data_IF_591918273501
#
_entry.id   IF_591918273501
#
_cell.length_a   1.000
_cell.length_b   1.000
_cell.length_c   1.000
_cell.angle_alpha   90.00
_cell.angle_beta   90.00
_cell.angle_gamma   90.00
#
_symmetry.space_group_name_H-M   'P 1'
#
loop_
_entity.id
_entity.type
_entity.pdbx_description
1 polymer ?
#
# COMPACT_ATOMS: atom_id res chain seq x y z
N UNK A 1 -9.01 15.17 57.91
CA UNK A 1 -10.05 16.66 58.22
C UNK A 1 -10.61 17.47 56.68
N UNK A 2 -11.45 17.64 57.34
CA UNK A 2 -12.73 18.44 56.44
C UNK A 2 -13.42 17.50 55.14
N UNK A 3 -14.28 17.37 54.81
CA UNK A 3 -15.67 17.28 54.50
C UNK A 3 -15.72 18.87 53.90
N UNK A 4 -17.16 19.08 53.06
CA UNK A 4 -17.99 19.44 52.75
C UNK A 4 -17.43 20.81 51.89
N UNK A 5 -18.46 21.18 50.69
CA UNK A 5 -19.78 21.77 51.09
C UNK A 5 -20.41 22.32 49.31
N UNK A 6 -21.72 21.95 49.18
CA UNK A 6 -22.19 22.16 47.88
C UNK A 6 -22.76 23.59 47.90
N UNK A 7 -24.00 24.35 47.25
CA UNK A 7 -24.81 24.90 46.78
C UNK A 7 -24.89 25.44 45.32
N UNK A 8 -25.88 25.57 44.24
CA UNK A 8 -27.28 25.43 44.38
C UNK A 8 -27.75 26.90 44.11
N UNK A 9 -27.56 27.45 43.14
CA UNK A 9 -28.83 27.99 42.23
C UNK A 9 -29.23 29.88 42.87
N UNK A 10 -29.95 30.40 42.32
CA UNK A 10 -31.07 29.93 40.68
C UNK A 10 -31.52 31.61 40.17
N UNK A 11 -32.07 31.71 38.86
CA UNK A 11 -32.91 32.44 38.35
C UNK A 11 -32.68 33.76 37.53
N UNK A 12 -32.89 32.96 35.79
CA UNK A 12 -33.91 33.47 35.41
C UNK A 12 -34.24 35.27 34.81
N UNK A 13 -34.47 35.70 33.29
CA UNK A 13 -35.20 36.19 32.42
C UNK A 13 -34.70 36.11 30.83
N UNK A 14 -35.71 36.21 30.00
CA UNK A 14 -36.72 35.67 30.06
C UNK A 14 -37.27 36.01 28.58
N UNK A 15 -37.97 35.35 27.87
CA UNK A 15 -38.29 35.22 26.41
C UNK A 15 -39.47 35.94 26.21
N UNK A 16 -39.61 36.86 24.90
CA UNK A 16 -40.78 35.95 23.87
C UNK A 16 -40.65 36.24 22.09
N UNK A 17 -41.20 35.29 21.42
CA UNK A 17 -41.52 35.69 20.21
C UNK A 17 -41.61 34.68 19.37
N UNK A 18 -43.22 34.19 19.45
CA UNK A 18 -43.54 32.66 19.02
C UNK A 18 -44.36 33.28 17.65
N UNK A 19 -44.16 32.60 16.61
CA UNK A 19 -45.32 32.68 15.56
C UNK A 19 -45.16 31.48 14.92
N UNK A 20 -46.47 30.71 14.65
CA UNK A 20 -46.77 29.96 13.92
C UNK A 20 -47.59 30.30 13.00
N UNK A 21 -47.86 29.53 11.92
CA UNK A 21 -48.56 28.28 11.42
C UNK A 21 -47.81 27.73 10.06
N UNK A 22 -48.07 26.42 10.17
CA UNK A 22 -48.90 25.36 9.76
C UNK A 22 -48.32 24.23 9.32
N UNK A 23 -49.52 23.24 9.32
CA UNK A 23 -48.74 22.19 9.00
C UNK A 23 -49.38 21.44 7.48
N UNK A 24 -48.20 20.71 6.44
CA UNK A 24 -48.39 20.08 5.39
C UNK A 24 -47.64 18.91 5.53
N UNK A 25 -47.93 17.69 4.89
CA UNK A 25 -47.60 16.81 4.21
C UNK A 25 -46.34 15.84 4.49
N UNK A 26 -46.89 14.95 5.06
CA UNK A 26 -46.22 13.31 4.97
C UNK A 26 -45.83 12.86 3.87
N UNK A 27 -44.27 13.58 3.16
CA UNK A 27 -43.60 13.19 1.84
C UNK A 27 -42.84 11.88 1.96
N UNK A 28 -43.72 10.41 2.22
CA UNK A 28 -43.40 9.63 2.12
C UNK A 28 -42.48 8.95 1.40
N UNK A 29 -40.92 8.19 1.29
CA UNK A 29 -40.09 8.16 0.64
C UNK A 29 -38.82 8.91 1.45
N UNK A 30 -38.46 8.43 2.35
CA UNK A 30 -36.65 8.44 3.02
C UNK A 30 -36.32 7.09 3.35
N UNK A 31 -35.44 6.45 3.12
CA UNK A 31 -34.78 5.08 3.87
C UNK A 31 -34.46 5.59 4.97
N UNK A 32 -34.56 4.64 5.78
CA UNK A 32 -33.81 5.35 7.34
C UNK A 32 -32.28 5.31 7.73
N UNK A 33 -32.02 6.10 7.95
CA UNK A 33 -30.23 6.39 8.21
C UNK A 33 -29.77 4.70 8.77
N UNK A 34 -28.88 4.42 7.59
CA UNK A 34 -27.69 3.53 7.33
C UNK A 34 -27.12 2.89 9.02
N UNK A 35 -27.04 3.77 9.95
CA UNK A 35 -26.90 3.18 11.28
C UNK A 35 -28.04 2.14 11.68
N UNK A 36 -29.60 2.14 11.78
CA UNK A 36 -30.29 0.98 11.73
C UNK A 36 -29.88 -0.22 11.42
N UNK A 37 -29.40 -0.10 10.20
CA UNK A 37 -28.69 -1.43 9.12
C UNK A 37 -27.74 -2.30 9.42
N UNK A 38 -27.11 -1.21 10.40
CA UNK A 38 -25.35 -2.19 10.49
C UNK A 38 -25.97 -2.85 12.11
N UNK A 39 -26.86 -2.47 12.64
CA UNK A 39 -27.68 -3.08 14.08
C UNK A 39 -27.87 -4.48 13.82
N UNK A 40 -28.71 -4.71 13.11
CA UNK A 40 -29.81 -6.07 12.46
C UNK A 40 -28.83 -6.79 11.77
N UNK A 41 -27.71 -6.30 11.35
CA UNK A 41 -26.67 -7.91 10.91
C UNK A 41 -26.65 -8.80 11.69
N UNK A 42 -26.05 -8.16 12.72
CA UNK A 42 -25.59 -9.36 14.30
C UNK A 42 -26.84 -9.59 15.03
N UNK A 43 -27.59 -8.97 15.63
CA UNK A 43 -28.43 -8.82 16.81
C UNK A 43 -29.70 -9.81 15.89
N UNK A 44 -30.00 -9.84 14.51
CA UNK A 44 -31.14 -9.76 14.14
C UNK A 44 -31.28 -11.68 13.79
N UNK A 45 -29.79 -12.17 13.02
CA UNK A 45 -29.86 -13.55 13.38
C UNK A 45 -29.69 -14.12 14.53
N UNK A 46 -29.18 -13.53 15.76
CA UNK A 46 -28.89 -14.30 17.04
C UNK A 46 -30.41 -14.35 17.62
N UNK A 47 -31.28 -13.15 17.34
CA UNK A 47 -32.57 -13.19 17.75
C UNK A 47 -33.59 -14.18 16.98
N UNK A 48 -33.50 -14.52 15.60
CA UNK A 48 -34.12 -15.38 14.91
C UNK A 48 -33.57 -16.68 15.37
N UNK A 49 -32.57 -17.19 15.67
CA UNK A 49 -31.84 -18.29 16.51
C UNK A 49 -32.80 -18.46 17.59
N UNK A 50 -32.44 -17.70 18.63
CA UNK A 50 -32.76 -18.03 19.73
C UNK A 50 -34.42 -18.07 19.34
N UNK A 51 -35.23 -17.59 19.16
CA UNK A 51 -36.95 -17.56 18.47
C UNK A 51 -37.14 -19.27 18.46
N UNK A 52 -36.46 -19.63 17.20
CA UNK A 52 -36.67 -21.29 16.87
C UNK A 52 -36.65 -21.97 17.97
N UNK A 53 -35.03 -21.36 18.57
CA UNK A 53 -34.90 -22.69 19.86
C UNK A 53 -36.11 -23.18 20.79
N UNK A 54 -36.81 -21.65 21.78
CA UNK A 54 -37.60 -21.08 22.31
C UNK A 54 -39.19 -21.96 21.60
N UNK A 55 -39.49 -22.00 20.40
CA UNK A 55 -40.44 -22.11 19.98
C UNK A 55 -40.33 -24.13 19.09
N UNK A 56 -39.19 -24.47 19.49
CA UNK A 56 -38.94 -25.75 19.06
C UNK A 56 -38.80 -26.62 20.87
N UNK A 57 -38.15 -25.84 21.74
CA UNK A 57 -38.11 -26.43 23.32
C UNK A 57 -39.72 -26.38 23.76
N UNK A 58 -40.09 -25.25 23.40
CA UNK A 58 -41.44 -25.49 24.09
C UNK A 58 -42.83 -26.29 23.39
N UNK A 59 -42.47 -26.44 21.81
CA UNK A 59 -43.26 -27.18 21.26
C UNK A 59 -43.44 -29.34 21.09
N UNK A 60 -41.90 -29.52 21.03
CA UNK A 60 -41.63 -30.31 21.20
C UNK A 60 -42.20 -31.45 22.27
N UNK A 61 -43.07 -33.03 22.43
CA UNK A 61 -43.60 -33.23 22.72
C UNK A 61 -42.32 -34.01 24.34
N UNK A 62 -43.25 -34.26 25.53
CA UNK A 62 -42.62 -34.81 26.75
C UNK A 62 -42.10 -36.43 26.89
N UNK A 63 -42.67 -36.70 25.71
CA UNK A 63 -41.94 -38.03 25.13
C UNK A 63 -40.87 -38.43 24.73
N UNK A 64 -39.76 -37.81 24.35
CA UNK A 64 -38.59 -37.70 24.18
C UNK A 64 -37.33 -37.90 25.22
N UNK A 65 -37.28 -38.39 25.84
CA UNK A 65 -37.02 -39.37 27.02
C UNK A 65 -35.46 -39.22 27.55
N UNK A 66 -35.00 -37.55 27.24
CA UNK A 66 -34.00 -37.16 27.64
C UNK A 66 -34.50 -35.64 27.81
N UNK A 67 -34.05 -34.77 27.99
CA UNK A 67 -33.91 -33.50 27.81
C UNK A 67 -33.01 -32.77 27.58
N UNK A 68 -32.10 -33.76 27.23
CA UNK A 68 -30.71 -33.98 25.87
C UNK A 68 -31.18 -34.07 25.18
N UNK A 69 -32.07 -34.55 24.43
CA UNK A 69 -32.68 -34.69 23.13
C UNK A 69 -32.86 -33.38 22.71
N UNK A 70 -33.81 -32.68 23.32
CA UNK A 70 -34.51 -31.83 23.19
C UNK A 70 -34.35 -30.73 22.75
N UNK A 71 -33.02 -30.33 24.10
CA UNK A 71 -32.10 -29.24 23.69
C UNK A 71 -30.93 -29.11 23.09
N UNK A 72 -30.58 -30.83 22.12
CA UNK A 72 -29.89 -30.83 20.83
C UNK A 72 -30.86 -30.50 19.45
N UNK A 73 -31.59 -30.91 19.53
CA UNK A 73 -33.15 -30.71 18.69
C UNK A 73 -33.33 -29.19 18.14
N UNK A 74 -33.53 -28.53 19.67
CA UNK A 74 -33.88 -27.51 19.36
C UNK A 74 -32.34 -26.45 19.09
N UNK A 75 -31.34 -26.75 19.73
CA UNK A 75 -30.21 -25.89 19.70
C UNK A 75 -29.51 -25.99 18.60
N UNK A 76 -29.67 -27.41 17.79
CA UNK A 76 -29.04 -27.44 16.49
C UNK A 76 -30.07 -26.59 15.85
N UNK A 77 -30.88 -26.67 15.35
CA UNK A 77 -32.05 -25.80 14.33
C UNK A 77 -32.10 -24.66 14.78
N UNK A 78 -31.77 -24.19 15.96
CA UNK A 78 -31.79 -22.28 16.10
C UNK A 78 -30.59 -21.83 15.68
N UNK A 79 -29.61 -22.60 15.81
CA UNK A 79 -28.11 -22.32 15.14
C UNK A 79 -28.08 -22.25 13.82
N UNK A 80 -28.81 -23.06 13.39
CA UNK A 80 -28.93 -23.53 11.60
C UNK A 80 -29.81 -22.18 11.31
N UNK A 81 -30.40 -21.76 11.78
CA UNK A 81 -31.43 -20.48 11.49
C UNK A 81 -30.47 -19.38 11.96
N UNK A 82 -29.69 -19.06 12.56
CA UNK A 82 -29.15 -18.24 12.92
C UNK A 82 -28.03 -18.31 11.88
N UNK A 83 -27.50 -19.22 11.67
CA UNK A 83 -26.70 -19.02 10.11
C UNK A 83 -26.99 -18.86 8.76
N UNK A 84 -28.50 -19.27 9.00
CA UNK A 84 -28.56 -19.26 7.60
C UNK A 84 -29.50 -17.63 7.28
N UNK A 85 -29.86 -17.34 8.21
CA UNK A 85 -30.36 -15.71 8.06
C UNK A 85 -29.22 -14.57 8.34
N UNK A 86 -27.93 -14.89 8.98
CA UNK A 86 -26.71 -14.33 8.82
C UNK A 86 -26.17 -14.34 7.42
N UNK A 87 -26.31 -15.51 6.78
CA UNK A 87 -26.12 -15.78 4.87
C UNK A 87 -26.62 -14.91 4.58
N UNK A 88 -28.07 -15.09 4.00
CA UNK A 88 -28.87 -14.40 3.65
C UNK A 88 -28.75 -13.07 3.62
N UNK A 89 -28.68 -12.38 4.97
CA UNK A 89 -28.60 -10.90 5.12
C UNK A 89 -26.91 -10.63 4.60
N UNK A 90 -25.66 -11.23 4.39
CA UNK A 90 -24.21 -11.41 3.81
C UNK A 90 -24.87 -11.62 2.74
N UNK A 91 -25.37 -12.53 1.74
CA UNK A 91 -25.38 -12.27 0.28
C UNK A 91 -26.25 -11.07 0.09
N UNK A 92 -26.97 -10.58 0.87
CA UNK A 92 -28.48 -9.64 0.06
C UNK A 92 -27.32 -8.01 0.42
N UNK A 93 -26.36 -7.67 1.43
CA UNK A 93 -25.45 -6.83 1.43
C UNK A 93 -24.53 -6.73 0.30
N UNK A 94 -23.81 -7.73 -0.19
CA UNK A 94 -22.86 -8.26 -1.32
C UNK A 94 -23.95 -8.06 -2.41
N UNK A 95 -25.06 -8.50 -2.82
CA UNK A 95 -25.59 -8.28 -3.84
C UNK A 95 -26.01 -6.35 -3.81
N UNK A 96 -26.36 -5.74 -2.86
CA UNK A 96 -27.05 -4.13 -2.40
C UNK A 96 -25.75 -3.21 -2.95
N UNK A 97 -24.49 -4.20 -2.63
CA UNK A 97 -22.93 -3.30 -2.76
C UNK A 97 -22.38 -3.96 -4.68
N UNK A 98 -22.87 -4.74 -4.81
CA UNK A 98 -22.69 -5.09 -6.31
C UNK A 98 -23.55 -4.21 -7.35
N UNK A 99 -25.39 -4.07 -6.81
CA UNK A 99 -26.29 -3.12 -7.56
C UNK A 99 -25.94 -1.60 -7.70
N UNK A 100 -25.18 -1.10 -6.65
CA UNK A 100 -24.21 0.19 -6.23
C UNK A 100 -22.93 0.06 -7.18
N UNK A 101 -22.37 -0.58 -7.21
CA UNK A 101 -21.73 -0.55 -8.38
C UNK A 101 -21.50 -1.03 -9.51
N UNK A 102 -22.84 -1.72 -9.94
CA UNK A 102 -23.15 -2.08 -11.27
C UNK A 102 -24.32 -0.73 -12.06
N UNK A 103 -24.71 0.49 -11.07
CA UNK A 103 -25.34 1.30 -11.07
C UNK A 103 -24.63 2.49 -11.72
N UNK A 104 -22.71 2.22 -11.45
CA UNK A 104 -21.66 3.31 -11.19
C UNK A 104 -21.23 2.65 -12.63
N UNK A 105 -21.29 1.56 -13.64
CA UNK A 105 -20.82 1.14 -14.72
C UNK A 105 -21.33 1.04 -15.77
N UNK A 106 -22.08 2.18 -15.98
CA UNK A 106 -22.22 2.14 -18.03
C UNK A 106 -21.64 3.31 -18.44
N UNK A 107 -20.16 3.38 -18.45
CA UNK A 107 -19.97 4.44 -19.66
C UNK A 107 -19.19 3.41 -21.10
N UNK A 108 -20.39 3.87 -21.77
CA UNK A 108 -20.13 3.78 -23.44
C UNK A 108 -19.15 5.13 -23.65
N UNK A 109 -18.77 5.01 -25.21
CA UNK A 109 -17.43 5.69 -25.66
C UNK A 109 -17.96 7.42 -25.88
N UNK A 110 -18.21 8.44 -24.74
CA UNK A 110 -17.64 9.95 -25.99
C UNK A 110 -17.22 10.79 -24.61
N UNK A 111 -16.02 11.37 -24.59
CA UNK A 111 -16.02 13.10 -24.44
C UNK A 111 -16.75 13.27 -23.15
N UNK A 112 -15.86 13.82 -22.22
CA UNK A 112 -16.64 14.92 -21.08
C UNK A 112 -17.37 14.93 -20.44
N UNK A 113 -17.85 14.42 -19.24
CA UNK A 113 -18.76 14.12 -18.12
C UNK A 113 -18.02 14.82 -16.69
N UNK A 114 -17.61 15.59 -16.21
CA UNK A 114 -17.39 15.53 -14.77
C UNK A 114 -17.65 14.77 -13.56
N UNK A 115 -16.08 14.25 -13.40
CA UNK A 115 -15.52 12.97 -12.62
C UNK A 115 -14.85 12.07 -13.08
N UNK A 116 -14.37 12.58 -14.55
CA UNK A 116 -13.63 11.51 -15.19
C UNK A 116 -12.09 12.10 -14.35
N UNK A 117 -11.04 10.71 -14.26
CA UNK A 117 -10.10 10.96 -13.93
C UNK A 117 -9.01 12.26 -14.26
N UNK A 118 -8.83 12.66 -13.31
CA UNK A 118 -8.02 14.26 -13.66
C UNK A 118 -7.34 14.00 -14.36
N UNK A 119 -6.84 14.40 -15.62
CA UNK A 119 -5.63 14.67 -16.50
C UNK A 119 -4.36 14.26 -15.53
N UNK A 120 -3.43 13.71 -15.84
CA UNK A 120 -2.64 13.46 -15.68
C UNK A 120 -1.38 14.42 -15.29
N UNK A 121 -1.74 15.85 -16.39
CA UNK A 121 -1.03 16.77 -15.88
C UNK A 121 -1.42 17.95 -14.61
N UNK A 122 -2.72 17.48 -14.18
CA UNK A 122 -3.72 18.09 -13.36
C UNK A 122 -3.38 17.14 -11.78
N UNK A 123 -3.26 15.72 -11.70
CA UNK A 123 -2.99 15.27 -10.83
C UNK A 123 -1.62 15.32 -10.46
N UNK A 124 -0.54 15.80 -11.74
CA UNK A 124 1.25 16.32 -11.00
C UNK A 124 0.80 17.31 -10.17
N UNK A 125 0.18 18.70 -11.01
CA UNK A 125 -0.35 19.99 -10.04
C UNK A 125 -0.68 19.72 -8.79
N UNK A 126 -1.96 19.16 -9.21
CA UNK A 126 -2.63 18.72 -7.35
C UNK A 126 -1.52 17.95 -6.29
N UNK A 127 -0.68 17.06 -6.83
CA UNK A 127 0.27 16.47 -5.87
C UNK A 127 1.88 17.62 -5.70
N UNK A 128 1.76 18.26 -6.60
CA UNK A 128 2.91 19.39 -6.23
C UNK A 128 2.59 19.90 -5.23
N UNK A 129 1.41 21.11 -5.85
CA UNK A 129 0.69 21.95 -4.38
C UNK A 129 1.06 21.83 -3.46
N UNK A 130 -0.21 19.89 -2.99
CA UNK A 130 -0.19 19.53 -1.80
C UNK A 130 0.82 19.02 -0.95
N UNK A 131 1.75 18.60 -1.64
CA UNK A 131 3.24 18.40 -0.79
C UNK A 131 4.24 19.69 -0.73
N UNK A 132 4.43 20.74 -1.53
CA UNK A 132 4.52 21.84 -0.85
C UNK A 132 3.71 22.35 0.13
N UNK A 133 2.38 22.26 0.66
CA UNK A 133 1.46 22.89 1.27
C UNK A 133 1.91 21.85 2.45
N UNK A 134 2.27 20.48 2.54
CA UNK A 134 2.69 19.74 3.66
C UNK A 134 4.27 19.81 4.18
N UNK A 135 5.01 20.35 3.12
CA UNK A 135 6.55 20.29 3.52
C UNK A 135 6.73 20.78 4.85
N UNK A 136 7.32 20.02 5.98
CA UNK A 136 7.60 20.48 7.42
C UNK A 136 8.92 21.05 7.49
N UNK A 137 9.06 22.27 8.26
CA UNK A 137 10.37 22.90 8.33
C UNK A 137 10.32 23.21 9.87
N UNK A 138 11.44 22.57 10.30
CA UNK A 138 11.72 22.23 11.65
C UNK A 138 12.85 22.57 12.07
N UNK A 139 13.59 23.66 13.39
CA UNK A 139 14.59 23.72 13.68
C UNK A 139 14.62 22.52 15.04
N UNK A 140 15.55 21.76 14.55
CA UNK A 140 16.06 20.70 15.38
C UNK A 140 17.35 21.05 16.16
N UNK A 141 16.99 20.85 17.51
CA UNK A 141 18.34 21.40 18.49
C UNK A 141 19.35 20.42 18.39
N UNK A 142 19.39 19.22 17.66
CA UNK A 142 20.43 18.24 17.30
C UNK A 142 20.99 18.44 15.82
N UNK A 143 20.04 18.52 15.24
CA UNK A 143 20.57 18.64 13.61
C UNK A 143 20.14 19.82 12.84
N UNK A 144 19.88 21.07 13.12
CA UNK A 144 19.75 22.39 13.08
C UNK A 144 18.20 22.30 12.20
N UNK A 145 18.38 23.17 11.15
CA UNK A 145 17.02 23.15 10.89
C UNK A 145 16.61 22.11 9.76
N UNK A 146 15.72 21.28 10.01
CA UNK A 146 15.10 20.61 8.59
C UNK A 146 14.11 20.69 7.63
N UNK A 147 14.09 20.79 6.51
CA UNK A 147 13.14 20.54 6.11
C UNK A 147 12.95 19.25 4.81
N UNK A 148 11.49 18.88 4.94
CA UNK A 148 11.21 17.87 4.52
C UNK A 148 9.74 17.11 4.79
N UNK A 149 9.65 15.77 4.69
CA UNK A 149 7.80 15.60 5.00
C UNK A 149 8.66 14.14 5.85
N UNK A 150 7.10 13.82 6.91
CA UNK A 150 7.24 13.31 8.25
C UNK A 150 6.65 11.51 7.08
N UNK A 151 6.43 10.51 7.58
CA UNK A 151 6.72 9.44 7.33
C UNK A 151 5.09 9.41 5.89
N UNK A 152 4.32 10.03 7.09
CA UNK A 152 2.81 9.86 6.15
C UNK A 152 2.57 11.68 6.35
N UNK A 153 1.55 11.65 5.14
CA UNK A 153 0.88 13.14 4.70
C UNK A 153 0.12 13.82 5.93
N UNK A 154 -0.21 15.24 6.39
CA UNK A 154 -0.64 15.13 7.90
C UNK A 154 -1.25 14.59 9.25
N UNK A 155 0.43 13.84 9.63
CA UNK A 155 0.79 13.69 10.72
C UNK A 155 0.36 14.87 11.67
N UNK A 156 0.33 14.58 12.76
CA UNK A 156 0.19 15.74 13.87
C UNK A 156 1.02 16.63 14.08
N UNK A 157 1.00 18.09 14.02
CA UNK A 157 1.46 19.36 14.22
C UNK A 157 2.53 19.77 15.47
N UNK A 158 3.24 20.08 15.49
CA UNK A 158 4.51 20.31 14.22
C UNK A 158 4.72 18.59 13.88
N UNK A 159 4.64 17.92 12.62
CA UNK A 159 5.62 16.83 12.13
C UNK A 159 6.60 16.85 11.62
N UNK A 160 7.91 16.16 12.48
CA UNK A 160 9.07 16.49 11.99
C UNK A 160 9.71 15.61 10.78
N UNK A 161 9.86 16.00 10.20
CA UNK A 161 10.50 15.43 9.10
C UNK A 161 11.58 14.88 8.86
N UNK A 162 11.49 13.28 8.24
CA UNK A 162 12.59 11.64 8.56
C UNK A 162 13.14 11.72 7.39
N UNK A 163 14.13 10.30 7.33
CA UNK A 163 15.05 10.09 6.54
C UNK A 163 13.95 9.43 5.21
N UNK A 164 12.79 8.49 5.07
CA UNK A 164 11.86 7.55 4.67
C UNK A 164 11.22 8.55 3.90
N UNK A 165 10.41 9.80 5.06
CA UNK A 165 9.69 10.65 4.43
C UNK A 165 10.39 11.85 3.14
N UNK A 166 11.49 12.11 3.78
CA UNK A 166 12.18 13.33 2.81
C UNK A 166 12.89 12.43 1.62
N UNK A 167 13.34 11.53 1.54
CA UNK A 167 13.71 10.36 0.71
C UNK A 167 12.99 10.45 -0.50
N UNK A 168 11.69 10.30 -0.50
CA UNK A 168 10.30 10.15 -0.90
C UNK A 168 9.82 11.03 -1.93
N UNK A 169 10.51 12.30 -1.04
CA UNK A 169 9.38 13.60 -1.17
C UNK A 169 10.28 14.15 -2.23
N UNK A 170 11.96 13.73 -2.04
CA UNK A 170 13.01 14.17 -3.22
C UNK A 170 13.07 13.66 -4.21
N UNK A 171 12.57 12.03 -4.35
CA UNK A 171 12.52 11.49 -5.72
C UNK A 171 10.98 12.32 -6.05
N UNK A 172 10.20 12.71 -6.00
CA UNK A 172 9.02 13.01 -6.23
C UNK A 172 9.15 14.19 -6.83
N UNK A 173 9.80 14.99 -6.05
CA UNK A 173 10.67 16.91 -6.54
C UNK A 173 11.61 16.48 -7.69
N UNK A 174 12.02 15.39 -7.55
CA UNK A 174 13.04 15.08 -8.94
C UNK A 174 12.10 14.84 -10.27
N UNK A 175 11.04 13.99 -10.13
CA UNK A 175 10.34 13.57 -11.24
C UNK A 175 8.77 14.31 -11.56
N UNK A 176 8.57 15.74 -10.47
CA UNK A 176 7.88 16.29 -10.96
C UNK A 176 8.29 17.63 -11.56
N UNK A 177 9.46 17.84 -11.24
CA UNK A 177 10.69 19.41 -10.99
C UNK A 177 9.84 19.98 -9.90
N UNK A 178 11.11 21.45 -9.82
CA UNK A 178 10.19 22.61 -8.93
C UNK A 178 10.16 23.77 -9.90
N UNK A 179 9.18 24.40 -10.46
CA UNK A 179 8.71 24.73 -11.86
C UNK A 179 8.59 26.35 -10.97
N UNK A 180 8.61 26.98 -9.57
CA UNK A 180 8.23 27.90 -8.93
C UNK A 180 9.38 28.29 -7.95
N UNK A 181 10.32 27.28 -7.71
CA UNK A 181 11.68 27.71 -6.56
C UNK A 181 11.17 27.90 -5.46
N UNK A 182 10.10 27.32 -5.05
CA UNK A 182 9.50 27.27 -3.73
C UNK A 182 10.03 26.48 -2.61
N UNK A 183 10.53 24.79 -3.33
CA UNK A 183 11.26 24.32 -2.71
C UNK A 183 12.44 23.74 -3.31
N UNK A 184 13.92 24.30 -2.39
CA UNK A 184 15.34 24.22 -2.43
C UNK A 184 15.17 22.34 -2.32
N UNK A 185 16.07 21.29 -3.67
CA UNK A 185 15.77 20.66 -3.67
C UNK A 185 17.63 20.41 -3.17
N UNK A 186 17.95 21.09 -3.09
CA UNK A 186 19.27 20.92 -2.06
C UNK A 186 19.26 21.22 -0.59
N UNK A 187 17.80 21.79 -0.23
CA UNK A 187 17.75 22.13 1.48
C UNK A 187 17.48 20.67 1.65
N UNK A 188 16.33 19.53 1.19
CA UNK A 188 16.31 18.38 0.87
C UNK A 188 17.38 17.33 1.31
N UNK A 189 18.22 18.07 0.39
CA UNK A 189 19.76 16.70 0.32
C UNK A 189 20.31 17.07 1.53
N UNK A 190 20.24 18.32 1.85
CA UNK A 190 21.45 18.79 3.67
C UNK A 190 20.40 18.23 4.25
N UNK A 191 19.30 17.90 4.25
CA UNK A 191 18.66 17.70 5.52
C UNK A 191 18.70 16.20 5.64
N UNK A 192 18.67 15.28 4.22
CA UNK A 192 18.96 13.94 4.45
C UNK A 192 20.39 14.21 5.06
N UNK A 193 21.38 14.45 4.70
CA UNK A 193 22.78 14.47 5.62
C UNK A 193 22.69 14.58 6.54
N UNK A 194 22.19 16.04 7.22
CA UNK A 194 21.80 16.08 8.84
C UNK A 194 21.10 14.97 9.52
N UNK A 195 19.98 14.25 8.80
CA UNK A 195 19.56 12.93 9.52
C UNK A 195 20.16 11.86 9.72
N UNK A 196 21.83 11.88 8.84
CA UNK A 196 22.08 10.80 8.51
C UNK A 196 22.82 10.35 10.16
N UNK A 197 22.69 9.19 10.84
CA UNK A 197 23.22 8.82 12.31
C UNK A 197 24.97 9.18 12.45
N UNK A 198 25.28 9.35 13.78
CA UNK A 198 26.57 9.38 14.14
C UNK A 198 27.71 8.37 13.81
N UNK A 199 26.97 6.70 13.27
CA UNK A 199 28.02 5.21 12.77
C UNK A 199 27.75 5.91 11.38
N UNK A 200 26.65 6.49 10.93
CA UNK A 200 26.90 6.34 9.53
C UNK A 200 25.30 5.68 8.97
N UNK A 201 24.96 5.95 7.84
CA UNK A 201 23.67 5.54 7.03
C UNK A 201 22.28 6.13 8.01
N UNK A 202 21.18 5.54 7.93
CA UNK A 202 19.33 5.89 8.50
C UNK A 202 18.87 4.98 8.72
N UNK A 203 17.74 5.49 9.49
CA UNK A 203 16.75 4.77 9.98
C UNK A 203 15.52 5.09 9.89
N UNK A 204 14.22 4.73 10.02
CA UNK A 204 12.94 5.33 9.65
C UNK A 204 12.58 5.31 11.37
N UNK A 205 12.03 6.02 11.44
CA UNK A 205 11.37 6.55 12.68
C UNK A 205 10.93 5.05 14.18
N UNK A 206 10.26 4.08 13.15
CA UNK A 206 9.97 2.91 13.45
C UNK A 206 10.98 1.99 14.49
N UNK A 207 11.87 2.31 13.43
CA UNK A 207 13.47 1.51 13.66
C UNK A 207 14.14 1.90 15.05
N UNK A 208 15.15 1.17 15.41
CA UNK A 208 16.44 1.53 16.63
C UNK A 208 17.02 3.01 16.61
N UNK A 209 18.33 3.61 17.00
CA UNK A 209 19.10 3.61 16.83
C UNK A 209 20.15 3.52 16.21
N UNK A 210 20.00 2.67 14.87
CA UNK A 210 20.77 2.07 14.33
C UNK A 210 20.12 2.00 12.85
N UNK A 211 21.37 2.32 11.86
CA UNK A 211 20.88 2.44 10.02
C UNK A 211 20.27 0.97 10.11
N UNK A 212 19.73 1.03 8.78
CA UNK A 212 18.83 -0.14 8.48
C UNK A 212 19.25 0.34 7.09
N UNK A 213 19.70 -1.38 6.24
CA UNK A 213 19.81 -1.49 5.03
C UNK A 213 19.03 -0.48 3.82
N UNK A 214 17.69 -1.28 4.47
CA UNK A 214 16.72 -0.61 3.26
C UNK A 214 16.38 1.02 3.18
N UNK A 215 16.49 1.58 4.73
CA UNK A 215 16.45 2.50 4.47
C UNK A 215 17.56 3.79 3.52
N UNK A 216 18.86 2.81 4.53
CA UNK A 216 20.15 4.02 3.85
C UNK A 216 20.32 3.50 2.26
N UNK A 217 19.86 2.47 1.79
CA UNK A 217 19.76 2.41 0.09
C UNK A 217 18.78 3.05 0.30
N UNK A 218 17.48 3.53 0.14
CA UNK A 218 16.68 4.12 -0.06
C UNK A 218 17.40 6.04 -0.07
N UNK A 219 17.29 6.03 0.58
CA UNK A 219 18.51 7.71 1.03
C UNK A 219 19.51 7.69 0.07
N UNK A 220 20.61 6.69 -0.25
CA UNK A 220 21.70 6.89 -1.12
C UNK A 220 20.97 7.12 -2.53
N UNK A 221 20.23 6.01 -2.65
CA UNK A 221 19.09 6.17 -4.23
C UNK A 221 18.75 7.74 -4.36
N UNK A 222 17.99 8.38 -3.37
CA UNK A 222 17.69 9.53 -3.56
C UNK A 222 19.09 10.76 -3.71
N UNK A 223 20.04 10.66 -3.14
CA UNK A 223 20.84 11.72 -2.94
C UNK A 223 21.81 11.36 -4.30
N UNK A 224 21.77 10.20 -4.89
CA UNK A 224 22.54 9.74 -6.11
C UNK A 224 21.80 10.39 -7.30
N UNK A 225 20.22 10.17 -7.01
CA UNK A 225 19.44 11.07 -8.28
C UNK A 225 19.62 12.88 -8.25
N UNK A 226 19.80 13.16 -7.05
CA UNK A 226 20.20 14.14 -6.84
C UNK A 226 21.24 15.07 -7.51
N UNK A 227 22.40 14.34 -7.83
CA UNK A 227 23.61 14.29 -8.24
C UNK A 227 24.75 14.15 -7.13
N UNK A 228 24.65 14.16 -5.99
CA UNK A 228 25.20 13.31 -4.93
C UNK A 228 26.64 12.82 -5.58
N UNK A 229 28.06 13.14 -5.59
CA UNK A 229 28.71 12.36 -6.02
C UNK A 229 29.32 10.81 -5.74
N UNK A 230 29.97 10.30 -6.38
CA UNK A 230 29.84 8.82 -5.74
C UNK A 230 31.18 8.81 -4.76
N UNK A 231 31.80 9.73 -4.32
CA UNK A 231 33.22 10.17 -3.74
C UNK A 231 32.30 10.31 -2.30
N UNK A 232 31.40 11.36 -2.37
CA UNK A 232 30.55 11.38 -1.62
C UNK A 232 29.74 10.94 -0.42
N UNK A 233 29.45 9.65 -1.54
CA UNK A 233 28.09 8.61 -1.27
C UNK A 233 29.00 7.22 -0.74
N UNK A 234 30.41 7.46 -0.88
CA UNK A 234 31.56 6.04 -0.70
C UNK A 234 31.47 5.22 0.28
N UNK A 235 31.56 5.97 1.53
CA UNK A 235 31.71 5.68 2.97
C UNK A 235 30.20 4.63 3.45
N UNK A 236 29.10 5.55 3.17
CA UNK A 236 27.86 5.29 3.40
C UNK A 236 27.17 4.09 2.64
N UNK A 237 27.77 3.46 1.01
CA UNK A 237 27.42 2.77 0.44
C UNK A 237 29.05 1.74 0.45
N UNK A 238 29.66 1.55 1.42
CA UNK A 238 30.64 0.20 1.68
C UNK A 238 30.27 -0.17 2.99
N UNK A 239 29.48 0.71 3.90
CA UNK A 239 28.95 0.86 4.96
C UNK A 239 27.77 -0.39 4.95
N UNK A 240 26.65 0.41 4.12
CA UNK A 240 25.55 0.05 3.76
C UNK A 240 25.72 -1.82 3.15
N UNK A 241 26.43 -1.88 2.22
CA UNK A 241 26.86 -2.98 1.80
C UNK A 241 27.53 -4.14 2.40
N UNK A 242 28.61 -3.90 3.17
CA UNK A 242 29.36 -4.88 4.39
C UNK A 242 28.31 -4.75 5.18
N UNK A 243 27.49 -4.11 5.77
CA UNK A 243 26.16 -4.61 6.57
C UNK A 243 25.21 -5.23 6.36
N UNK A 244 25.18 -5.44 4.89
CA UNK A 244 23.45 -5.89 4.47
C UNK A 244 24.35 -7.73 4.22
N UNK A 245 24.25 -8.66 4.71
CA UNK A 245 24.94 -9.50 4.91
C UNK A 245 23.71 -10.60 5.80
N UNK A 246 24.06 -11.98 5.39
CA UNK A 246 23.11 -13.00 5.79
C UNK A 246 23.05 -13.27 7.39
N UNK A 247 24.35 -12.74 7.83
CA UNK A 247 25.18 -13.13 8.95
C UNK A 247 24.85 -11.58 9.92
N UNK A 248 25.01 -10.81 9.33
CA UNK A 248 24.69 -9.42 9.78
C UNK A 248 22.80 -9.02 10.18
N UNK A 249 22.51 -8.98 9.08
CA UNK A 249 20.97 -8.89 8.73
C UNK A 249 20.38 -9.64 8.36
N UNK A 250 20.08 -10.95 9.32
CA UNK A 250 19.60 -11.74 8.26
C UNK A 250 17.94 -11.84 8.12
N UNK A 251 17.26 -10.86 9.07
CA UNK A 251 15.79 -10.46 8.72
C UNK A 251 15.56 -10.03 7.48
N UNK A 252 16.60 -8.68 7.31
CA UNK A 252 16.83 -8.05 5.92
C UNK A 252 17.32 -9.17 4.73
N UNK A 253 17.84 -9.73 4.91
CA UNK A 253 18.55 -10.55 3.76
C UNK A 253 17.38 -11.77 3.17
N UNK A 254 16.42 -12.11 4.12
CA UNK A 254 15.38 -13.20 4.08
C UNK A 254 14.32 -12.58 3.16
N UNK A 255 14.72 -11.15 3.39
CA UNK A 255 12.91 -10.32 2.88
C UNK A 255 13.54 -10.01 1.38
N UNK A 256 12.36 -9.97 0.26
CA UNK A 256 12.07 -10.08 -0.64
C UNK A 256 11.72 -8.25 -0.56
N UNK A 257 11.12 -7.88 0.06
CA UNK A 257 10.68 -5.95 0.10
C UNK A 257 12.47 -5.76 0.05
N UNK A 258 13.35 -6.23 1.21
CA UNK A 258 14.74 -5.25 1.66
C UNK A 258 15.70 -5.74 0.39
N UNK A 259 15.60 -6.74 0.08
CA UNK A 259 16.62 -7.16 -1.17
C UNK A 259 16.74 -6.68 -2.31
N UNK A 260 15.38 -6.11 -2.83
CA UNK A 260 15.14 -5.16 -3.65
C UNK A 260 14.83 -3.50 -3.79
N UNK A 261 14.69 -3.19 -2.30
CA UNK A 261 15.14 -1.96 -2.13
C UNK A 261 16.26 -1.73 -2.12
N UNK A 262 17.49 -2.43 -1.43
CA UNK A 262 18.65 -2.52 -1.14
C UNK A 262 19.31 -2.36 -3.00
N UNK A 263 18.93 -3.79 -3.64
CA UNK A 263 19.60 -4.03 -5.11
C UNK A 263 19.08 -2.11 -5.78
N UNK A 264 17.89 -1.88 -5.94
CA UNK A 264 17.53 -0.41 -6.67
C UNK A 264 18.79 0.35 -6.19
N UNK A 265 18.42 0.61 -4.75
CA UNK A 265 19.28 1.87 -4.28
C UNK A 265 21.07 1.83 -4.49
N UNK A 266 21.30 0.60 -4.53
CA UNK A 266 22.81 0.22 -4.88
C UNK A 266 23.09 0.15 -5.99
N UNK A 267 22.53 -0.17 -7.28
CA UNK A 267 22.12 0.20 -8.43
C UNK A 267 22.26 2.04 -9.03
N UNK A 268 21.80 2.46 -8.09
CA UNK A 268 21.71 3.80 -8.87
C UNK A 268 23.29 4.46 -8.16
N UNK A 269 23.27 4.23 -6.15
CA UNK A 269 24.07 5.04 -6.28
C UNK A 269 25.76 4.48 -5.97
N UNK A 270 25.49 3.12 -6.37
CA UNK A 270 26.96 2.63 -6.57
C UNK A 270 27.44 1.61 -7.66
N UNK A 271 26.99 1.66 -8.95
CA UNK A 271 26.56 0.80 -9.74
C UNK A 271 27.72 -0.34 -10.42
N UNK A 272 28.79 0.21 -9.25
CA UNK A 272 30.23 -1.31 -9.56
C UNK A 272 30.41 -1.23 -8.34
N UNK A 273 29.03 -1.66 -7.00
CA UNK A 273 29.19 -2.74 -5.67
C UNK A 273 29.55 -3.57 -5.87
N UNK A 274 30.41 -4.14 -5.52
CA UNK A 274 30.61 -5.41 -5.42
C UNK A 274 29.08 -6.48 -4.99
N UNK A 275 28.34 -5.90 -4.00
CA UNK A 275 27.15 -6.31 -3.91
C UNK A 275 26.20 -6.95 -4.87
N UNK A 276 26.09 -6.04 -5.60
CA UNK A 276 25.25 -5.98 -6.61
C UNK A 276 24.95 -7.16 -7.26
N UNK A 277 26.22 -8.28 -7.72
CA UNK A 277 25.93 -9.27 -7.94
C UNK A 277 25.45 -10.69 -7.58
N UNK A 278 25.47 -10.25 -5.98
CA UNK A 278 25.26 -11.56 -4.92
C UNK A 278 24.04 -11.06 -4.57
N UNK A 279 23.66 -10.16 -4.71
CA UNK A 279 22.17 -9.38 -4.42
C UNK A 279 21.01 -10.26 -5.53
N UNK A 280 21.62 -9.86 -6.87
CA UNK A 280 20.82 -10.07 -7.88
C UNK A 280 20.53 -11.46 -8.05
N UNK A 281 21.61 -12.51 -7.90
CA UNK A 281 21.68 -14.00 -7.62
C UNK A 281 20.90 -14.19 -6.68
N UNK A 282 20.67 -13.69 -5.32
CA UNK A 282 19.84 -13.91 -4.03
C UNK A 282 18.45 -13.62 -4.24
N UNK A 283 18.28 -12.63 -5.36
CA UNK A 283 16.79 -12.89 -6.02
C UNK A 283 16.39 -14.16 -6.92
N UNK A 284 17.22 -14.13 -7.78
CA UNK A 284 17.01 -15.14 -8.52
C UNK A 284 17.12 -16.92 -7.60
N UNK A 285 17.61 -17.27 -6.59
CA UNK A 285 17.98 -18.28 -5.97
C UNK A 285 16.56 -18.16 -5.43
N UNK A 286 16.10 -16.71 -4.77
CA UNK A 286 14.62 -17.11 -4.32
C UNK A 286 13.57 -17.09 -4.60
N UNK A 287 13.65 -17.29 -6.36
CA UNK A 287 12.00 -17.40 -6.60
C UNK A 287 11.88 -18.85 -6.39
N UNK A 288 10.40 -19.23 -6.46
CA UNK A 288 9.77 -20.25 -5.88
C UNK A 288 9.11 -20.59 -7.03
N UNK A 289 8.73 -21.80 -7.53
CA UNK A 289 7.64 -22.30 -8.10
C UNK A 289 6.28 -22.61 -7.93
N UNK A 290 5.16 -21.74 -8.48
CA UNK A 290 3.64 -21.71 -8.43
C UNK A 290 3.48 -22.81 -8.80
N UNK A 291 2.75 -24.01 -8.62
CA UNK A 291 1.88 -25.01 -9.35
C UNK A 291 0.73 -24.84 -10.11
N UNK A 292 -0.41 -23.82 -9.49
CA UNK A 292 -1.23 -22.70 -9.65
C UNK A 292 -1.33 -21.86 -11.21
N UNK A 293 -0.29 -21.62 -11.30
CA UNK A 293 0.65 -20.87 -12.88
C UNK A 293 1.32 -21.50 -13.33
N UNK A 294 1.34 -22.87 -13.86
CA UNK A 294 1.89 -23.75 -14.57
C UNK A 294 3.11 -23.68 -14.52
N UNK A 295 3.68 -23.88 -12.97
CA UNK A 295 4.94 -23.68 -12.54
C UNK A 295 5.53 -22.67 -12.73
N UNK A 296 5.58 -21.52 -13.34
CA UNK A 296 6.27 -20.40 -13.38
C UNK A 296 6.84 -19.71 -12.30
N UNK A 297 8.29 -19.62 -12.14
CA UNK A 297 8.94 -18.68 -11.12
C UNK A 297 8.00 -17.55 -11.02
N UNK A 298 8.07 -17.22 -8.97
CA UNK A 298 7.27 -16.52 -8.91
C UNK A 298 7.95 -15.70 -7.22
N UNK A 299 7.66 -14.57 -6.87
CA UNK A 299 8.57 -14.55 -5.40
C UNK A 299 7.10 -14.49 -4.31
N UNK A 300 7.72 -14.99 -3.07
CA UNK A 300 6.93 -14.31 -1.73
C UNK A 300 7.77 -13.39 -1.30
N UNK A 301 6.92 -13.34 0.40
CA UNK A 301 7.28 -12.15 0.70
C UNK A 301 8.96 -12.19 1.43
N UNK A 302 9.34 -13.85 1.51
CA UNK A 302 10.68 -14.30 1.72
C UNK A 302 11.28 -14.92 0.63
N UNK A 303 12.86 -14.77 0.55
CA UNK A 303 14.08 -15.16 -0.62
C UNK A 303 14.05 -16.68 -0.08
N UNK A 304 13.73 -16.87 1.68
CA UNK A 304 14.22 -18.06 2.10
C UNK A 304 12.88 -18.56 2.42
N UNK A 305 12.99 -20.33 2.75
CA UNK A 305 12.21 -21.70 3.57
C UNK A 305 11.96 -20.77 4.72
N UNK A 306 10.42 -20.75 5.86
CA UNK A 306 9.86 -20.34 4.32
C UNK A 306 9.17 -19.46 3.73
N UNK A 307 9.02 -19.76 2.34
CA UNK A 307 8.97 -18.57 1.45
C UNK A 307 7.63 -17.80 1.79
N UNK A 308 6.31 -18.26 1.79
CA UNK A 308 5.20 -17.38 1.88
C UNK A 308 4.50 -17.77 0.78
N UNK A 309 3.29 -17.96 0.60
CA UNK A 309 2.79 -18.04 -0.71
C UNK A 309 3.23 -16.69 -1.63
N UNK A 310 2.86 -17.43 -2.96
CA UNK A 310 3.27 -16.45 -3.91
C UNK A 310 2.97 -15.02 -4.03
N UNK A 311 3.31 -14.37 -4.35
CA UNK A 311 2.69 -12.47 -4.34
C UNK A 311 3.24 -11.88 -5.74
N UNK A 312 2.24 -11.40 -5.91
CA UNK A 312 2.02 -10.41 -7.33
C UNK A 312 3.20 -8.98 -7.17
N UNK A 313 2.75 -8.81 -5.73
CA UNK A 313 3.77 -7.67 -4.92
C UNK A 313 4.95 -7.94 -5.62
N UNK A 314 5.55 -8.79 -4.44
CA UNK A 314 7.34 -9.25 -4.14
C UNK A 314 7.54 -9.48 -5.60
N UNK A 315 7.04 -10.52 -6.57
CA UNK A 315 6.85 -10.76 -7.89
C UNK A 315 7.54 -9.64 -8.86
N UNK A 316 6.40 -8.47 -8.82
CA UNK A 316 6.74 -6.97 -9.39
C UNK A 316 7.94 -6.46 -8.99
N UNK A 317 8.08 -6.47 -7.51
CA UNK A 317 9.27 -5.96 -7.33
C UNK A 317 10.74 -6.19 -8.32
N UNK A 318 10.26 -8.03 -7.64
CA UNK A 318 11.96 -8.57 -8.01
C UNK A 318 12.22 -8.46 -9.49
N UNK A 319 10.87 -8.41 -10.41
CA UNK A 319 11.27 -8.32 -11.72
C UNK A 319 11.83 -6.71 -12.11
N UNK A 320 11.00 -5.54 -11.31
CA UNK A 320 11.20 -4.00 -11.74
C UNK A 320 13.20 -4.33 -11.34
N UNK A 321 13.64 -5.19 -9.94
CA UNK A 321 14.99 -4.84 -9.44
C UNK A 321 15.95 -5.56 -10.65
N UNK A 322 15.77 -6.97 -11.35
CA UNK A 322 15.92 -8.00 -11.84
C UNK A 322 16.25 -7.04 -13.14
N UNK A 323 15.53 -6.37 -13.65
CA UNK A 323 15.07 -5.35 -14.83
C UNK A 323 16.49 -4.41 -15.13
N UNK A 324 16.38 -3.83 -14.16
CA UNK A 324 17.49 -2.75 -13.61
C UNK A 324 18.72 -3.33 -13.17
N UNK A 325 19.03 -4.37 -12.65
CA UNK A 325 20.47 -4.87 -12.69
C UNK A 325 21.01 -5.51 -13.98
N UNK A 326 19.95 -5.95 -15.12
CA UNK A 326 20.33 -6.53 -15.88
C UNK A 326 20.88 -5.11 -17.02
N UNK A 327 20.27 -4.22 -16.70
CA UNK A 327 20.96 -3.17 -18.14
C UNK A 327 22.32 -2.68 -16.71
N UNK A 328 22.71 -3.07 -15.62
CA UNK A 328 23.97 -2.25 -15.52
C UNK A 328 24.86 -3.43 -14.75
N UNK A 329 24.43 -4.76 -15.13
CA UNK A 329 25.63 -5.85 -14.59
C UNK A 329 25.82 -6.57 -15.99
N UNK A 330 24.71 -6.06 -17.15
CA UNK A 330 24.28 -7.54 -18.07
C UNK A 330 23.42 -8.37 -17.54
N UNK A 331 23.12 -9.44 -19.01
CA UNK A 331 22.08 -10.54 -18.55
C UNK A 331 22.93 -11.55 -17.85
N UNK A 332 22.21 -12.32 -17.05
CA UNK A 332 22.79 -13.80 -16.60
C UNK A 332 21.98 -15.01 -17.10
N UNK A 333 22.33 -16.14 -17.19
CA UNK A 333 21.51 -16.93 -17.60
C UNK A 333 19.90 -17.12 -16.79
N UNK A 334 20.45 -17.91 -15.57
CA UNK A 334 19.97 -17.87 -14.69
C UNK A 334 18.41 -17.06 -13.83
N UNK A 335 19.23 -15.73 -13.59
CA UNK A 335 18.64 -14.64 -13.30
C UNK A 335 17.42 -14.18 -14.46
N UNK A 336 18.48 -14.03 -15.67
CA UNK A 336 16.87 -13.64 -16.78
C UNK A 336 15.97 -14.86 -16.80
N UNK A 337 15.94 -16.21 -16.77
CA UNK A 337 15.05 -17.10 -16.80
C UNK A 337 14.33 -16.71 -15.81
N UNK A 338 14.84 -16.54 -14.28
CA UNK A 338 13.66 -16.00 -13.27
C UNK A 338 12.61 -15.36 -13.30
N UNK A 339 13.13 -14.23 -13.94
CA UNK A 339 12.85 -12.77 -14.22
C UNK A 339 11.72 -13.11 -15.54
N UNK A 340 11.90 -13.54 -16.10
CA UNK A 340 10.97 -13.69 -17.74
C UNK A 340 9.68 -14.74 -17.01
N UNK A 341 9.74 -15.77 -16.53
CA UNK A 341 9.00 -16.92 -15.75
C UNK A 341 8.07 -15.67 -14.51
N UNK A 342 8.51 -14.90 -13.94
CA UNK A 342 8.05 -13.85 -13.09
C UNK A 342 6.95 -13.24 -14.01
N UNK A 343 7.71 -12.70 -15.07
CA UNK A 343 6.61 -11.63 -15.93
C UNK A 343 5.74 -12.72 -16.75
N UNK A 344 5.91 -13.83 -16.75
CA UNK A 344 4.67 -14.61 -17.42
C UNK A 344 3.80 -14.84 -16.56
N UNK A 345 4.00 -15.35 -15.31
CA UNK A 345 3.36 -15.33 -13.94
C UNK A 345 2.83 -13.99 -13.50
N UNK A 346 2.77 -12.68 -13.95
CA UNK A 346 2.10 -11.73 -13.79
C UNK A 346 1.01 -11.75 -14.98
N UNK A 347 1.54 -11.72 -16.08
CA UNK A 347 0.12 -12.28 -17.04
C UNK A 347 -0.50 -13.29 -16.82
N UNK A 348 -0.47 -14.21 -16.18
CA UNK A 348 -0.78 -15.33 -16.29
C UNK A 348 -2.28 -14.76 -15.13
N UNK A 349 -2.53 -13.93 -14.38
CA UNK A 349 -3.61 -13.40 -13.68
C UNK A 349 -4.78 -14.35 -14.03
N UNK A 350 -5.30 -15.17 -13.15
CA UNK A 350 -6.88 -16.12 -13.87
C UNK A 350 -7.38 -14.70 -13.52
N UNK A 351 -8.33 -13.96 -12.48
CA UNK A 351 -8.96 -13.22 -12.55
C UNK A 351 -9.35 -12.01 -13.44
N UNK A 352 -10.94 -12.13 -13.27
CA UNK A 352 -11.18 -10.84 -13.74
C UNK A 352 -12.50 -10.28 -13.34
N UNK A 353 -12.20 -9.12 -13.24
CA UNK A 353 -12.17 -8.16 -13.96
C UNK A 353 -10.76 -7.82 -13.11
N UNK A 354 -9.68 -7.09 -14.17
CA UNK A 354 -8.24 -7.14 -13.83
C UNK A 354 -7.69 -5.70 -12.93
N UNK A 355 -9.07 -4.76 -13.00
CA UNK A 355 -8.96 -3.73 -11.95
C UNK A 355 -9.00 -3.51 -10.79
N UNK A 356 -10.03 -4.58 -10.06
CA UNK A 356 -10.06 -4.90 -9.34
C UNK A 356 -9.94 -7.01 -8.72
N UNK A 357 -9.08 -7.03 -9.23
CA UNK A 357 -8.89 -8.58 -8.84
C UNK A 357 -7.84 -8.82 -7.59
N UNK A 358 -7.53 -10.21 -7.14
CA UNK A 358 -6.86 -10.06 -5.63
C UNK A 358 -5.49 -9.70 -6.00
N UNK A 359 -4.73 -9.78 -7.60
CA UNK A 359 -3.40 -9.70 -7.58
C UNK A 359 -3.10 -8.12 -7.39
N UNK A 360 -4.15 -7.26 -7.40
CA UNK A 360 -4.20 -5.62 -6.86
C UNK A 360 -4.27 -5.76 -5.59
N UNK A 361 -4.44 -6.68 -4.67
CA UNK A 361 -4.68 -6.22 -3.46
C UNK A 361 -3.50 -5.48 -2.86
N UNK A 362 -3.84 -4.44 -2.21
CA UNK A 362 -2.51 -3.69 -1.26
C UNK A 362 -1.62 -4.48 -0.47
N UNK A 363 -0.81 -4.63 0.08
CA UNK A 363 0.00 -5.40 0.98
C UNK A 363 0.44 -4.94 2.25
N UNK A 364 0.22 -5.16 3.17
CA UNK A 364 0.79 -4.95 4.72
C UNK A 364 1.99 -5.63 4.51
N UNK A 365 3.23 -5.24 4.96
CA UNK A 365 4.40 -5.89 6.00
C UNK A 365 4.97 -5.43 7.17
N UNK A 366 5.54 -6.67 7.66
CA UNK A 366 6.93 -6.06 8.98
C UNK A 366 7.99 -6.87 8.31
N UNK A 367 8.88 -5.96 8.71
CA UNK A 367 10.71 -6.55 8.61
C UNK A 367 10.35 -6.37 10.48
N UNK A 368 10.90 -7.19 11.23
CA UNK A 368 11.07 -7.42 12.55
C UNK A 368 12.69 -7.27 12.81
N UNK A 369 13.29 -6.69 13.46
CA UNK A 369 14.97 -7.02 14.25
C UNK A 369 15.01 -6.74 15.66
N UNK A 370 15.22 -8.16 16.36
CA UNK A 370 15.87 -7.81 17.35
C UNK A 370 16.24 -6.24 17.87
N UNK A 371 16.36 -5.54 18.58
CA UNK A 371 17.09 -4.43 18.75
C UNK A 371 18.50 -4.79 19.45
N UNK A 372 19.44 -3.95 18.98
CA UNK A 372 20.95 -4.40 19.45
C UNK A 372 21.02 -3.81 20.85
N UNK A 373 20.07 -3.26 21.35
CA UNK A 373 20.43 -2.66 22.80
C UNK A 373 19.55 -3.10 23.90
N UNK A 374 18.66 -3.49 23.32
CA UNK A 374 17.64 -4.69 23.85
C UNK A 374 17.01 -5.59 23.62
N UNK A 375 18.13 -6.92 23.27
CA UNK A 375 17.43 -8.48 22.02
C UNK A 375 16.43 -9.05 22.60
N UNK A 376 15.70 -8.24 23.72
CA UNK A 376 14.39 -8.75 24.17
C UNK A 376 13.28 -7.96 23.37
N UNK A 377 13.49 -6.90 22.66
CA UNK A 377 12.64 -6.05 21.99
C UNK A 377 12.88 -6.24 20.53
N UNK A 378 11.71 -6.17 20.18
CA UNK A 378 11.85 -5.66 18.91
C UNK A 378 11.60 -4.22 18.26
N UNK A 379 12.55 -3.95 17.13
CA UNK A 379 11.86 -2.92 16.28
C UNK A 379 11.25 -3.34 14.73
N UNK A 380 10.38 -2.65 14.25
CA UNK A 380 9.69 -2.92 13.41
C UNK A 380 9.30 -2.22 12.18
N UNK A 381 10.09 -2.28 10.97
CA UNK A 381 9.81 -1.93 9.67
C UNK A 381 8.35 -1.87 9.32
N UNK A 382 7.34 -1.03 9.58
CA UNK A 382 6.02 -1.12 9.14
C UNK A 382 5.79 -1.13 7.25
N UNK A 383 5.70 -1.93 6.71
CA UNK A 383 5.92 -1.33 4.97
C UNK A 383 4.35 -1.54 4.53
N UNK A 384 4.12 -0.51 3.93
CA UNK A 384 2.70 -0.51 2.78
C UNK A 384 2.93 -0.14 1.37
N UNK A 385 2.26 -1.32 0.57
CA UNK A 385 3.11 -1.50 -0.32
C UNK A 385 1.72 -1.21 -1.18
N UNK A 386 1.78 -0.48 -2.74
CA UNK A 386 0.99 0.26 -3.57
C UNK A 386 0.92 -1.12 -4.27
N UNK A 387 0.16 -2.06 -4.68
CA UNK A 387 0.69 -3.39 -5.47
C UNK A 387 0.55 -3.10 -6.89
N UNK A 388 -0.19 -2.66 -7.08
CA UNK A 388 -0.94 -1.86 -8.47
C UNK A 388 0.49 -0.92 -9.26
N UNK A 389 0.68 -0.07 -8.43
CA UNK A 389 2.15 0.89 -9.08
C UNK A 389 3.25 -0.22 -9.25
N UNK A 390 3.13 -0.86 -8.08
CA UNK A 390 4.50 -2.12 -8.83
C UNK A 390 4.18 -2.79 -9.73
N UNK A 391 2.65 -3.61 -10.17
CA UNK A 391 2.42 -4.41 -11.31
C UNK A 391 2.93 -3.64 -12.22
N UNK A 392 1.95 -2.30 -12.24
CA UNK A 392 2.36 -1.39 -13.32
C UNK A 392 3.48 -1.06 -14.18
N UNK A 393 4.39 -1.22 -12.85
CA UNK A 393 6.03 -0.64 -13.48
C UNK A 393 6.84 -1.59 -13.63
N UNK A 394 6.27 -3.10 -13.26
CA UNK A 394 6.99 -4.20 -14.22
C UNK A 394 6.12 -4.64 -15.19
N UNK A 395 5.46 -4.35 -15.44
CA UNK A 395 4.39 -4.54 -16.40
C UNK A 395 5.35 -3.64 -17.80
N UNK A 396 5.20 -2.59 -17.19
CA UNK A 396 5.90 -1.30 -18.64
C UNK A 396 7.58 -1.21 -18.68
N UNK A 397 8.19 -2.75 -18.04
CA UNK A 397 9.29 -2.68 -18.03
C UNK A 397 10.04 -3.31 -19.18
N UNK A 398 11.03 -2.94 -20.09
CA UNK A 398 11.28 -3.76 -21.01
C UNK A 398 11.61 -4.85 -21.35
N UNK A 399 11.98 -5.78 -20.76
CA UNK A 399 12.17 -7.21 -20.53
C UNK A 399 10.47 -7.64 -20.70
N UNK A 400 9.41 -6.79 -20.01
CA UNK A 400 7.78 -7.50 -20.02
C UNK A 400 7.43 -7.29 -21.48
N UNK A 401 7.56 -5.84 -22.08
CA UNK A 401 7.52 -5.93 -23.41
C UNK A 401 7.73 -6.26 -24.52
N UNK A 402 9.21 -7.05 -24.42
CA UNK A 402 10.06 -8.01 -25.39
C UNK A 402 9.31 -9.16 -25.28
N UNK A 403 8.90 -9.83 -23.95
CA UNK A 403 8.25 -11.03 -23.46
C UNK A 403 6.95 -11.01 -24.78
N UNK A 404 6.01 -10.10 -24.15
CA UNK A 404 4.58 -9.83 -24.34
C UNK A 404 4.76 -9.87 -25.89
N UNK A 405 5.74 -9.79 -26.48
CA UNK A 405 5.87 -9.44 -27.84
C UNK A 405 6.23 -10.46 -28.81
N UNK A 406 7.34 -11.12 -28.19
CA UNK A 406 8.16 -12.40 -28.56
C UNK A 406 6.99 -13.32 -28.66
N UNK A 407 6.22 -13.70 -27.42
CA UNK A 407 5.04 -14.88 -27.11
C UNK A 407 3.77 -14.67 -27.52
N UNK A 408 3.42 -13.37 -28.37
CA UNK A 408 2.27 -13.05 -28.77
C UNK A 408 1.11 -12.73 -27.50
N UNK A 409 1.75 -12.31 -26.26
CA UNK A 409 0.80 -12.23 -24.98
C UNK A 409 0.65 -10.88 -25.04
N UNK A 410 0.64 -9.83 -26.63
CA UNK A 410 0.51 -8.67 -25.87
C UNK A 410 -0.97 -7.93 -25.61
N UNK A 411 -1.95 -8.80 -25.96
CA UNK A 411 -3.44 -8.83 -25.22
C UNK A 411 -3.74 -8.64 -23.21
N UNK A 412 -2.87 -9.71 -23.69
CA UNK A 412 -2.49 -10.02 -21.69
C UNK A 412 -2.13 -8.61 -20.80
N UNK A 413 -0.81 -8.50 -21.71
CA UNK A 413 0.06 -7.43 -21.51
C UNK A 413 -1.00 -6.25 -21.15
N UNK A 414 -1.29 -5.85 -22.34
CA UNK A 414 -2.26 -4.50 -22.74
C UNK A 414 -3.65 -4.79 -21.21
N UNK A 415 -3.87 -5.71 -21.57
CA UNK A 415 -5.01 -6.19 -20.49
C UNK A 415 -4.89 -5.58 -19.15
N UNK A 416 -3.74 -6.24 -18.54
CA UNK A 416 -3.21 -6.54 -16.73
C UNK A 416 -2.21 -5.04 -16.85
N UNK A 417 -2.34 -4.36 -17.56
CA UNK A 417 -1.46 -2.93 -17.79
C UNK A 417 -2.71 -2.11 -17.38
N UNK A 418 -3.67 -2.39 -18.31
CA UNK A 418 -4.80 -1.02 -18.21
C UNK A 418 -5.56 -1.28 -16.87
N UNK A 419 -5.75 -2.63 -16.08
CA UNK A 419 -6.27 -2.70 -14.94
C UNK A 419 -5.44 -2.55 -13.90
N UNK A 420 -4.02 -2.57 -13.82
CA UNK A 420 -3.50 -2.21 -12.22
C UNK A 420 -2.87 -0.54 -12.89
N UNK A 421 -2.60 -0.16 -13.97
CA UNK A 421 -3.39 1.28 -14.42
C UNK A 421 -4.71 2.68 -13.71
N UNK A 422 -5.79 1.38 -14.02
CA UNK A 422 -7.56 2.35 -13.80
C UNK A 422 -7.04 2.08 -11.88
N UNK A 423 -6.19 0.90 -10.97
CA UNK A 423 -6.38 0.53 -9.75
C UNK A 423 -5.53 2.06 -9.50
N UNK A 424 -4.67 2.51 -9.86
CA UNK A 424 -3.65 3.45 -9.64
C UNK A 424 -4.71 4.96 -9.39
N UNK A 425 -5.09 5.00 -11.06
CA UNK A 425 -5.56 6.32 -11.06
C UNK A 425 -6.99 6.26 -9.53
N UNK A 426 -7.46 5.33 -9.39
CA UNK A 426 -8.76 4.95 -8.55
C UNK A 426 -8.21 5.50 -7.34
N UNK A 427 -7.05 4.97 -6.77
CA UNK A 427 -6.31 5.37 -5.30
C UNK A 427 -5.84 6.56 -4.74
N UNK A 428 -6.14 7.60 -6.04
CA UNK A 428 -5.55 8.88 -5.29
C UNK A 428 -6.69 9.89 -5.26
N UNK A 429 -6.59 10.60 -4.79
CA UNK A 429 -7.46 11.80 -4.67
C UNK A 429 -6.47 13.05 -4.58
N UNK A 430 -6.63 14.25 -5.04
CA UNK A 430 -5.84 15.90 -5.78
C UNK A 430 -4.26 15.16 -5.63
N UNK A 431 -3.89 14.10 -6.36
CA UNK A 431 -3.18 14.29 -6.46
C UNK A 431 -1.84 13.10 -5.34
N UNK A 432 -2.63 13.27 -4.39
CA UNK A 432 -2.18 12.14 -3.18
C UNK A 432 -2.82 10.56 -3.05
N UNK A 433 -1.81 9.83 -3.03
CA UNK A 433 -2.31 8.07 -2.78
C UNK A 433 -2.56 7.98 -1.28
N UNK A 434 -3.63 7.21 -0.81
CA UNK A 434 -4.10 7.04 0.71
C UNK A 434 -3.84 5.34 0.52
N UNK A 435 -3.54 5.22 1.64
CA UNK A 435 -3.52 3.40 2.31
C UNK A 435 -5.39 3.26 2.62
N UNK A 436 -6.07 2.63 2.20
CA UNK A 436 -7.03 2.81 1.97
C UNK A 436 -7.75 2.12 3.49
N UNK A 437 -9.13 2.55 4.11
CA UNK A 437 -9.75 2.15 5.46
C UNK A 437 -9.68 0.49 5.61
N UNK A 438 -8.85 0.06 5.93
CA UNK A 438 -8.47 -1.32 6.58
C UNK A 438 -9.56 -1.32 7.79
N UNK A 439 -9.76 -2.05 8.53
CA UNK A 439 -10.36 -2.29 9.94
C UNK A 439 -9.66 -1.13 10.77
N UNK A 440 -9.10 -0.93 10.87
CA UNK A 440 -8.58 0.78 11.24
C UNK A 440 -9.08 2.36 11.38
N UNK A 441 -10.03 2.43 11.79
CA UNK A 441 -10.62 3.76 11.48
C UNK A 441 -9.80 5.31 10.37
N UNK A 442 -8.63 4.79 10.53
CA UNK A 442 -7.80 5.92 10.24
C UNK A 442 -7.07 6.21 8.41
N UNK A 443 -7.64 6.66 7.17
CA UNK A 443 -7.02 6.96 6.12
C UNK A 443 -5.69 7.08 6.49
N UNK A 444 -4.32 6.53 5.96
CA UNK A 444 -2.96 7.03 6.17
C UNK A 444 -2.75 7.40 4.62
N UNK A 445 -1.65 8.88 4.77
CA UNK A 445 -1.73 9.69 3.01
C UNK A 445 0.38 8.96 3.62
N UNK A 446 0.75 7.90 3.16
CA UNK A 446 2.14 7.43 3.01
C UNK A 446 2.63 8.18 1.75
N UNK A 447 3.82 8.61 2.15
CA UNK A 447 4.63 9.67 1.27
C UNK A 447 5.14 8.64 -0.19
N UNK A 448 5.32 7.12 0.44
CA UNK A 448 5.72 6.09 -0.49
C UNK A 448 4.63 6.18 -1.10
N UNK A 449 3.54 5.79 -1.00
CA UNK A 449 2.52 5.50 -1.86
C UNK A 449 2.32 6.78 -3.28
N UNK A 450 2.32 7.94 -2.61
CA UNK A 450 2.13 9.16 -3.96
C UNK A 450 3.56 8.75 -4.74
N UNK A 451 4.49 8.73 -4.12
CA UNK A 451 5.95 8.46 -5.29
C UNK A 451 5.48 7.20 -5.84
N UNK A 452 4.48 5.74 -5.76
CA UNK A 452 4.53 4.94 -5.88
C UNK A 452 3.68 5.08 -7.18
N UNK A 453 2.63 6.02 -7.08
CA UNK A 453 1.51 6.32 -7.56
C UNK A 453 1.56 7.45 -9.14
N UNK A 454 2.53 8.50 -8.83
CA UNK A 454 3.14 9.47 -9.69
C UNK A 454 4.65 8.58 -10.44
N UNK A 455 4.98 7.45 -10.01
CA UNK A 455 5.77 7.32 -11.07
C UNK A 455 4.90 5.92 -11.93
N UNK A 456 4.56 5.55 -11.73
CA UNK A 456 3.63 4.16 -12.34
C UNK A 456 2.56 5.01 -13.44
N UNK A 457 1.85 6.29 -12.99
CA UNK A 457 1.28 7.32 -14.00
C UNK A 457 2.40 7.79 -15.21
N UNK A 458 3.65 7.82 -14.37
CA UNK A 458 4.31 8.94 -15.68
C UNK A 458 5.29 7.92 -16.18
N UNK A 459 5.49 6.51 -15.97
CA UNK A 459 6.00 5.92 -16.60
C UNK A 459 5.07 5.53 -17.91
N UNK A 460 3.89 5.53 -17.57
CA UNK A 460 2.56 4.61 -18.73
C UNK A 460 2.47 5.64 -19.58
N UNK A 461 2.54 7.21 -18.95
CA UNK A 461 2.54 8.15 -20.13
C UNK A 461 3.45 8.15 -21.17
N UNK A 462 4.43 7.92 -20.28
CA UNK A 462 5.81 8.31 -21.60
C UNK A 462 5.99 7.04 -22.69
N UNK A 463 4.75 5.71 -21.90
CA UNK A 463 4.70 4.52 -22.68
C UNK A 463 4.18 4.71 -24.07
N UNK A 464 2.82 5.76 -23.89
CA UNK A 464 1.73 5.65 -23.94
C UNK A 464 1.67 6.86 -25.69
N UNK A 465 2.94 7.83 -24.81
CA UNK A 465 3.00 8.76 -25.96
C UNK A 465 4.10 8.39 -26.79
N UNK A 466 4.96 7.91 -26.92
CA UNK A 466 6.39 7.37 -27.67
C UNK A 466 5.95 7.09 -28.91
N UNK A 467 6.36 8.35 -29.90
CA UNK A 467 6.02 8.10 -31.02
C UNK A 467 6.34 6.66 -31.80
N UNK A 468 5.40 6.12 -32.40
CA UNK A 468 5.01 4.71 -33.16
C UNK A 468 6.36 4.43 -34.21
N UNK A 469 7.56 4.82 -33.85
CA UNK A 469 8.87 5.12 -34.27
C UNK A 469 9.45 3.43 -33.95
N UNK A 470 9.69 2.63 -33.37
CA UNK A 470 10.43 1.54 -33.51
C UNK A 470 9.35 -0.07 -33.52
N UNK A 471 8.42 0.23 -34.10
CA UNK A 471 7.81 -1.00 -34.32
C UNK A 471 7.86 -1.57 -35.81
N UNK A 472 8.77 -1.67 -36.33
CA UNK A 472 9.32 -2.23 -37.59
C UNK A 472 10.92 -2.47 -37.90
N UNK A 473 11.19 -3.33 -37.18
CA UNK A 473 12.31 -3.85 -37.64
C UNK A 473 12.24 -5.54 -37.38
#
# INVERSE_FOLDING_TARGET
MSQQQRGHGPLSSRQPGRTLPAPHEESADSPPPARFVGWLGGLGAVAAGYGVFQFLFSVLPGSFEGSAARYVIAGVSGLGICIAAWLVAALLRARAAATERASATRVGPAATAPGAPDSLPQAIASAYDTLLDQVSVVDDPEHGRLTGWPHSLGEDSPSRPTPVGTAYGLHIMLDLGVPDGRLSTGDLVDTLWRMRLPDGGWSARSQGSEARPEVTALVLGALARAGASGERLAAEVDRCASGFTRQLDRAGWESTHVVTTVLRGLLRAAPRSESLPVLRQALADGAISDPHRDHLRCWGYRLQPPYGPPSPLHTAQAIVALDRAARVLGEGGDTRAAREDGIRWLLSCPDAPHDTCLDLENLYEEVRRPRTDDPSRHEVLNVRHFTASWLARALLSPGALEIARAEGLQDELRVRLEGAVAAVWAGQTDGIWYWGRGAGTEVRRPISMTYQGLSALRTHAVWLYQPAGRTHM
#
